data_IF_926397505512
#
_entry.id   IF_926397505512
#
_cell.length_a   1.000
_cell.length_b   1.000
_cell.length_c   1.000
_cell.angle_alpha   90.00
_cell.angle_beta   90.00
_cell.angle_gamma   90.00
#
_symmetry.space_group_name_H-M   'P 1'
#
loop_
_entity.id
_entity.type
_entity.pdbx_description
1 polymer ?
#
# COMPACT_ATOMS: atom_id res chain seq x y z
N UNK A 1 -20.71 -5.39 -26.96
CA UNK A 1 -21.84 -4.75 -26.84
C UNK A 1 -22.36 -4.20 -25.29
N UNK A 2 -22.88 -3.09 -24.88
CA UNK A 2 -22.31 -1.64 -25.21
C UNK A 2 -22.11 -1.05 -23.72
N UNK A 3 -21.70 0.44 -23.88
CA UNK A 3 -20.94 1.28 -23.52
C UNK A 3 -21.75 1.60 -22.57
N UNK A 4 -21.63 2.72 -21.12
CA UNK A 4 -21.62 3.43 -20.74
C UNK A 4 -20.74 4.40 -19.87
N UNK A 5 -19.51 5.34 -20.27
CA UNK A 5 -19.41 6.09 -19.89
C UNK A 5 -19.82 7.13 -19.00
N UNK A 6 -19.17 7.42 -18.08
CA UNK A 6 -20.10 9.15 -16.87
C UNK A 6 -18.85 9.63 -16.67
N UNK A 7 -18.30 10.69 -17.91
CA UNK A 7 -17.48 11.70 -16.98
C UNK A 7 -18.41 12.52 -16.49
N UNK A 8 -17.83 13.27 -15.06
CA UNK A 8 -17.93 14.08 -14.78
C UNK A 8 -17.11 15.48 -13.37
N UNK A 9 -16.81 16.06 -14.86
CA UNK A 9 -15.95 17.20 -14.10
C UNK A 9 -16.67 17.94 -13.85
N UNK A 10 -16.30 18.81 -12.53
CA UNK A 10 -17.56 20.22 -12.07
C UNK A 10 -16.08 20.99 -11.03
N UNK A 11 -15.58 22.00 -12.04
CA UNK A 11 -15.10 22.74 -11.84
C UNK A 11 -15.88 24.49 -11.00
N UNK A 12 -15.28 24.57 -9.84
CA UNK A 12 -16.23 25.99 -9.59
C UNK A 12 -15.57 26.96 -9.60
N UNK A 13 -15.04 27.72 -10.05
CA UNK A 13 -14.25 28.74 -9.65
C UNK A 13 -15.30 30.14 -9.38
N UNK A 14 -14.66 30.34 -7.88
CA UNK A 14 -15.33 31.39 -7.31
C UNK A 14 -14.54 32.41 -7.12
N UNK A 15 -14.58 33.61 -8.06
CA UNK A 15 -13.84 34.86 -8.56
C UNK A 15 -14.49 35.75 -7.32
N UNK A 16 -14.00 36.36 -7.08
CA UNK A 16 -14.06 37.67 -5.99
C UNK A 16 -13.53 39.07 -6.78
N UNK A 17 -14.43 39.73 -6.99
CA UNK A 17 -14.12 41.31 -8.01
C UNK A 17 -14.00 42.13 -7.15
N UNK A 18 -13.43 42.71 -7.10
CA UNK A 18 -12.72 44.02 -6.72
C UNK A 18 -12.43 44.87 -7.90
N UNK A 19 -12.97 46.12 -7.58
CA UNK A 19 -13.60 47.15 -8.80
C UNK A 19 -12.52 48.20 -7.54
N UNK A 20 -11.93 48.92 -8.43
CA UNK A 20 -11.13 49.71 -7.82
C UNK A 20 -9.95 50.55 -8.58
N UNK A 21 -10.01 51.61 -9.24
CA UNK A 21 -8.69 52.17 -10.70
C UNK A 21 -8.66 53.77 -9.60
N UNK A 22 -6.83 53.75 -10.34
CA UNK A 22 -6.36 55.21 -10.88
C UNK A 22 -5.07 55.83 -10.22
N UNK A 23 -4.16 54.86 -10.68
CA UNK A 23 -2.68 56.22 -10.78
C UNK A 23 -1.71 57.10 -9.97
N UNK A 24 -0.51 57.52 -10.31
CA UNK A 24 0.44 57.22 -9.44
C UNK A 24 0.86 58.86 -8.80
N UNK A 25 2.48 58.35 -7.78
CA UNK A 25 2.72 59.16 -7.42
C UNK A 25 3.08 59.13 -6.04
N UNK A 26 4.87 59.16 -5.96
CA UNK A 26 5.43 59.61 -5.26
C UNK A 26 5.79 60.47 -4.74
N UNK A 27 6.81 60.87 -3.77
CA UNK A 27 7.26 60.07 -2.23
C UNK A 27 7.27 61.03 -0.89
N UNK A 28 7.51 60.34 -0.36
CA UNK A 28 8.62 60.35 1.14
C UNK A 28 8.29 59.78 2.59
N UNK A 29 9.34 59.15 3.29
CA UNK A 29 9.70 59.23 4.47
C UNK A 29 8.46 58.75 5.42
N UNK A 30 8.79 58.07 7.03
CA UNK A 30 9.82 57.80 7.16
C UNK A 30 8.81 56.68 7.97
N UNK A 31 10.16 55.77 8.79
CA UNK A 31 10.48 54.84 9.85
C UNK A 31 8.68 54.47 10.51
N UNK A 32 8.78 52.23 10.46
CA UNK A 32 9.04 52.10 11.37
C UNK A 32 8.78 50.32 11.22
N UNK A 33 10.45 50.18 11.68
CA UNK A 33 10.41 48.87 12.61
C UNK A 33 9.53 47.25 12.07
N UNK A 34 10.58 46.64 11.24
CA UNK A 34 10.12 45.29 10.98
C UNK A 34 11.15 44.86 10.81
N UNK A 35 11.93 44.26 11.87
CA UNK A 35 13.33 43.09 11.57
C UNK A 35 13.06 41.62 11.04
N UNK A 36 13.57 41.96 9.14
CA UNK A 36 13.31 40.65 8.52
C UNK A 36 14.03 39.56 9.44
N UNK A 37 14.14 38.81 10.46
CA UNK A 37 15.07 37.95 10.42
C UNK A 37 15.43 36.76 9.07
N UNK A 38 16.60 37.65 8.08
CA UNK A 38 17.88 37.04 7.31
C UNK A 38 17.82 35.53 7.97
N UNK A 39 17.48 34.34 7.76
CA UNK A 39 18.27 33.22 8.11
C UNK A 39 19.02 32.94 7.18
N UNK A 40 19.85 33.80 7.05
CA UNK A 40 21.44 32.78 6.62
C UNK A 40 21.55 31.33 6.83
N UNK A 41 21.16 30.13 6.21
CA UNK A 41 21.62 29.16 6.02
C UNK A 41 23.32 29.00 5.74
N UNK A 42 23.96 28.15 7.09
CA UNK A 42 25.15 28.51 6.78
C UNK A 42 25.53 27.16 5.65
N UNK A 43 26.33 27.89 4.85
CA UNK A 43 26.56 26.48 3.58
C UNK A 43 27.36 25.76 3.96
N UNK A 44 27.10 24.59 4.90
CA UNK A 44 28.16 23.73 5.11
C UNK A 44 28.08 22.77 3.66
N UNK A 45 29.56 22.48 3.19
CA UNK A 45 30.01 22.32 1.60
C UNK A 45 29.08 21.12 1.45
N UNK A 46 28.36 20.95 0.86
CA UNK A 46 27.86 19.98 0.04
C UNK A 46 28.99 19.35 -1.00
N UNK A 47 29.48 17.96 -0.45
CA UNK A 47 30.17 17.44 -0.72
C UNK A 47 29.70 16.62 -2.30
N UNK A 48 29.40 17.50 -3.43
CA UNK A 48 28.77 16.30 -4.72
C UNK A 48 28.96 15.18 -4.48
N UNK A 49 28.59 14.64 -4.62
CA UNK A 49 28.55 12.86 -5.02
C UNK A 49 28.49 12.75 -6.00
N UNK A 50 29.77 12.80 -6.96
CA UNK A 50 29.20 12.96 -8.53
C UNK A 50 29.31 11.17 -8.75
N UNK A 51 27.81 10.72 -8.80
CA UNK A 51 27.97 9.25 -9.03
C UNK A 51 28.13 9.19 -10.33
N UNK A 52 29.08 9.38 -11.53
CA UNK A 52 29.05 8.56 -12.57
C UNK A 52 28.67 7.21 -12.63
N UNK A 53 27.34 6.52 -12.74
CA UNK A 53 26.85 5.16 -13.54
C UNK A 53 27.47 5.30 -14.84
N UNK A 54 28.10 4.10 -14.58
CA UNK A 54 28.62 3.57 -15.81
C UNK A 54 27.63 3.16 -17.25
N UNK A 55 28.14 2.85 -18.38
CA UNK A 55 27.41 2.77 -19.44
C UNK A 55 26.59 1.83 -19.34
N UNK A 56 25.18 1.41 -19.32
CA UNK A 56 24.09 0.73 -19.40
C UNK A 56 23.64 0.50 -17.94
N UNK A 57 24.12 1.45 -16.71
CA UNK A 57 23.10 1.45 -15.76
C UNK A 57 22.57 2.19 -15.59
N UNK A 58 21.41 2.49 -15.24
CA UNK A 58 20.44 3.43 -14.68
C UNK A 58 20.14 3.97 -13.62
N UNK A 59 20.91 3.30 -12.40
CA UNK A 59 21.08 4.17 -11.03
C UNK A 59 22.15 2.85 -10.35
N UNK A 60 22.49 4.00 -9.24
CA UNK A 60 23.59 2.71 -8.42
C UNK A 60 23.00 3.21 -7.02
N UNK A 61 22.99 2.28 -6.08
CA UNK A 61 22.66 2.12 -4.65
C UNK A 61 23.82 1.68 -4.10
N UNK A 62 24.98 2.43 -3.49
CA UNK A 62 25.67 2.00 -2.99
C UNK A 62 26.63 1.27 -3.67
N UNK A 63 27.05 -0.35 -3.92
CA UNK A 63 28.07 -0.54 -4.21
C UNK A 63 27.35 -1.74 -5.65
N UNK A 64 26.36 -1.49 -5.33
CA UNK A 64 25.01 -2.74 -6.74
C UNK A 64 24.45 -1.48 -7.82
N UNK A 65 24.88 -1.92 -8.56
CA UNK A 65 24.31 -1.41 -10.37
C UNK A 65 23.10 -1.91 -10.59
N UNK A 66 22.16 -1.01 -10.70
CA UNK A 66 21.18 -1.79 -11.44
C UNK A 66 21.05 -1.11 -12.82
N UNK A 67 21.03 -2.26 -13.71
CA UNK A 67 21.02 -2.28 -15.36
C UNK A 67 19.83 -1.90 -16.13
N UNK A 68 19.97 -1.57 -17.43
CA UNK A 68 18.69 -1.63 -17.97
C UNK A 68 17.80 -2.75 -18.38
N UNK A 69 18.60 -3.81 -18.04
CA UNK A 69 17.87 -5.23 -18.60
C UNK A 69 17.10 -5.26 -16.90
N UNK A 70 17.72 -5.39 -15.91
CA UNK A 70 17.48 -5.29 -14.32
C UNK A 70 15.69 -4.78 -14.46
N UNK A 71 15.94 -3.46 -14.69
CA UNK A 71 14.58 -2.90 -14.76
C UNK A 71 13.82 -3.16 -16.17
N UNK A 72 13.97 -3.96 -16.90
CA UNK A 72 13.41 -4.20 -17.86
C UNK A 72 12.64 -5.52 -17.76
N UNK A 73 13.43 -6.53 -17.09
CA UNK A 73 12.56 -7.74 -16.56
C UNK A 73 12.19 -7.50 -15.52
N UNK A 74 12.32 -6.06 -14.26
CA UNK A 74 11.58 -6.22 -13.36
C UNK A 74 10.02 -5.46 -14.10
N UNK A 75 9.81 -4.37 -14.98
CA UNK A 75 8.91 -4.22 -15.70
C UNK A 75 7.79 -5.22 -15.77
N UNK A 76 8.49 -6.16 -16.97
CA UNK A 76 7.74 -7.26 -17.84
C UNK A 76 7.03 -8.19 -16.56
N UNK A 77 7.59 -8.30 -15.38
CA UNK A 77 7.46 -9.24 -14.45
C UNK A 77 5.54 -8.44 -13.74
N UNK A 78 6.18 -7.42 -13.25
CA UNK A 78 5.27 -6.35 -13.00
C UNK A 78 3.75 -6.10 -13.84
N UNK A 79 4.15 -6.14 -14.78
CA UNK A 79 2.74 -5.90 -16.41
C UNK A 79 2.13 -7.73 -16.21
N UNK A 80 3.26 -8.47 -16.49
CA UNK A 80 2.72 -10.02 -16.00
C UNK A 80 1.41 -10.38 -15.31
N UNK A 81 2.15 -9.54 -14.03
CA UNK A 81 1.58 -9.92 -12.35
C UNK A 81 -0.15 -9.07 -12.23
N UNK A 82 0.03 -7.84 -13.64
CA UNK A 82 -0.82 -7.00 -13.72
C UNK A 82 -1.97 -7.98 -14.83
N UNK A 83 -1.82 -8.72 -15.11
CA UNK A 83 -3.06 -9.76 -16.52
C UNK A 83 -2.21 -9.31 -17.64
N UNK A 84 -1.02 -8.04 -18.24
CA UNK A 84 -0.55 -7.63 -19.42
C UNK A 84 0.50 -8.92 -19.86
N UNK A 85 0.31 -9.78 -20.68
CA UNK A 85 1.62 -10.19 -21.62
C UNK A 85 1.72 -9.76 -22.88
N UNK A 86 2.78 -9.81 -23.13
CA UNK A 86 3.38 -9.66 -24.57
C UNK A 86 1.88 -9.88 -25.83
N UNK A 87 1.84 -8.93 -26.60
CA UNK A 87 0.72 -9.20 -27.58
C UNK A 87 -0.05 -8.85 -27.14
N UNK A 88 -0.96 -8.02 -25.41
CA UNK A 88 -1.89 -7.39 -25.85
C UNK A 88 -1.84 -6.29 -25.91
N UNK A 89 -2.80 -5.11 -26.32
CA UNK A 89 -3.48 -4.00 -26.81
C UNK A 89 -2.68 -3.19 -25.62
N UNK A 90 -2.16 -2.65 -25.88
CA UNK A 90 -1.57 -0.78 -24.96
C UNK A 90 0.14 -1.87 -24.48
N UNK A 91 0.20 -3.04 -24.71
CA UNK A 91 1.52 -4.06 -24.20
C UNK A 91 2.55 -2.69 -23.82
N UNK A 92 3.04 -2.31 -25.08
CA UNK A 92 4.25 -1.42 -25.34
C UNK A 92 3.86 -0.43 -24.21
N UNK A 93 3.25 0.49 -24.42
CA UNK A 93 3.04 2.00 -23.53
C UNK A 93 2.89 1.24 -22.63
N UNK A 94 2.17 0.21 -21.68
CA UNK A 94 2.19 0.32 -20.58
C UNK A 94 3.58 -0.77 -19.83
N UNK A 95 4.60 -0.99 -21.03
CA UNK A 95 6.11 -1.41 -20.89
C UNK A 95 6.52 -0.15 -20.88
N UNK A 96 6.68 0.84 -21.60
CA UNK A 96 6.79 2.14 -21.55
C UNK A 96 7.05 2.91 -20.00
N UNK A 97 5.58 3.06 -19.18
CA UNK A 97 5.35 3.47 -18.08
C UNK A 97 6.13 2.88 -16.95
N UNK A 98 6.37 0.97 -16.81
CA UNK A 98 6.61 0.39 -16.26
C UNK A 98 7.85 0.19 -15.54
N UNK A 99 8.90 0.94 -17.09
CA UNK A 99 10.24 0.97 -16.55
C UNK A 99 10.77 1.84 -15.48
N UNK A 100 10.01 3.02 -15.56
CA UNK A 100 10.50 4.40 -14.47
C UNK A 100 9.74 3.27 -13.05
N UNK A 101 8.47 2.80 -12.85
CA UNK A 101 8.21 2.25 -11.88
C UNK A 101 9.30 1.28 -11.62
N UNK A 102 9.54 0.41 -11.84
CA UNK A 102 10.63 -0.52 -11.70
C UNK A 102 12.29 -0.31 -11.18
N UNK A 103 12.83 0.59 -11.91
CA UNK A 103 13.70 1.35 -11.31
C UNK A 103 13.93 1.69 -10.12
N UNK A 104 12.55 2.69 -9.98
CA UNK A 104 12.10 2.78 -8.33
C UNK A 104 11.74 1.88 -7.26
N UNK A 105 11.21 0.84 -7.81
CA UNK A 105 11.22 -0.15 -6.97
C UNK A 105 12.26 -1.20 -6.80
N UNK A 106 13.12 -1.33 -7.60
CA UNK A 106 14.65 -2.02 -7.80
C UNK A 106 15.53 -0.70 -6.35
N UNK A 107 15.55 0.51 -6.68
CA UNK A 107 16.18 1.36 -5.91
C UNK A 107 15.59 1.41 -3.98
N UNK A 108 14.34 0.97 -4.20
CA UNK A 108 13.47 0.99 -2.80
C UNK A 108 14.29 -0.37 -2.29
N UNK A 109 14.16 -1.13 -2.80
CA UNK A 109 14.26 -2.92 -2.66
C UNK A 109 16.05 -2.81 -2.05
N UNK A 110 16.72 -2.35 -2.98
CA UNK A 110 17.99 -2.09 -2.81
C UNK A 110 18.82 -1.39 -1.61
N UNK A 111 17.78 -0.14 -1.14
CA UNK A 111 17.76 0.81 0.12
C UNK A 111 17.42 -0.20 1.51
N UNK A 112 16.17 -0.80 1.27
CA UNK A 112 15.79 -1.70 2.44
C UNK A 112 16.61 -2.47 2.49
N UNK A 113 17.24 -3.46 1.48
CA UNK A 113 18.46 -4.73 1.89
C UNK A 113 19.56 -4.10 2.69
N UNK A 114 20.10 -2.83 1.94
CA UNK A 114 21.22 -2.11 2.69
C UNK A 114 20.97 -1.94 4.01
N UNK A 115 19.86 -1.01 4.50
CA UNK A 115 19.54 -0.84 5.91
C UNK A 115 19.40 -2.38 6.79
N UNK A 116 18.48 -3.42 6.34
CA UNK A 116 18.48 -4.41 7.05
C UNK A 116 19.56 -5.25 7.21
N UNK A 117 20.60 -5.32 6.34
CA UNK A 117 22.01 -6.04 6.11
C UNK A 117 22.46 -5.70 7.40
N UNK A 118 22.51 -4.07 7.56
CA UNK A 118 23.63 -3.31 8.24
C UNK A 118 23.07 -3.26 9.84
N UNK A 119 21.95 -3.42 9.83
CA UNK A 119 21.34 -2.94 11.91
C UNK A 119 20.48 -3.92 12.27
N UNK A 120 19.77 -5.02 11.57
CA UNK A 120 19.29 -6.01 11.78
C UNK A 120 19.79 -7.53 11.70
N UNK A 121 19.51 -8.66 12.70
CA UNK A 121 19.90 -9.28 12.91
C UNK A 121 18.19 -10.29 13.36
N UNK A 122 18.73 -11.38 12.56
CA UNK A 122 17.19 -12.30 12.76
C UNK A 122 17.65 -13.61 13.25
N UNK A 123 17.29 -14.15 14.38
CA UNK A 123 17.40 -15.32 15.09
C UNK A 123 16.82 -16.65 14.10
N UNK A 124 17.46 -17.57 14.27
CA UNK A 124 17.06 -18.78 13.86
C UNK A 124 15.26 -19.35 14.29
N UNK A 125 15.21 -19.15 15.30
CA UNK A 125 13.88 -19.17 15.83
C UNK A 125 13.04 -18.29 15.36
N UNK A 126 12.96 -16.87 14.99
CA UNK A 126 12.43 -16.06 14.40
C UNK A 126 11.68 -17.17 13.20
N UNK A 127 12.99 -17.25 12.03
CA UNK A 127 12.60 -18.09 11.09
C UNK A 127 11.65 -19.18 11.37
N UNK A 128 12.33 -19.79 11.82
CA UNK A 128 11.39 -20.76 12.15
C UNK A 128 10.03 -20.62 12.71
N UNK A 129 9.79 -19.65 13.39
CA UNK A 129 8.43 -19.44 13.50
C UNK A 129 7.57 -19.39 12.53
N UNK A 130 8.10 -18.34 11.82
CA UNK A 130 7.27 -17.73 10.76
C UNK A 130 7.17 -19.02 9.85
N UNK A 131 8.40 -19.32 9.00
CA UNK A 131 8.32 -20.98 8.76
C UNK A 131 6.63 -22.04 9.09
N UNK A 132 6.81 -22.11 10.21
CA UNK A 132 5.71 -22.79 11.21
C UNK A 132 4.66 -22.36 10.58
N UNK A 133 4.10 -20.76 10.98
CA UNK A 133 3.16 -20.22 10.48
C UNK A 133 2.45 -20.05 8.68
N UNK A 134 3.84 -19.62 8.11
CA UNK A 134 3.54 -20.30 6.53
C UNK A 134 3.01 -22.01 6.07
N UNK A 135 3.79 -22.96 7.07
CA UNK A 135 3.33 -24.06 6.91
C UNK A 135 2.33 -24.07 7.16
N UNK A 136 1.42 -23.73 8.28
CA UNK A 136 -0.26 -23.98 8.82
C UNK A 136 -1.14 -23.21 7.97
N UNK A 137 -1.34 -22.52 7.41
CA UNK A 137 -1.63 -21.39 6.28
C UNK A 137 -1.85 -22.50 4.94
N UNK A 138 -0.89 -23.50 4.78
CA UNK A 138 -1.37 -24.52 3.51
C UNK A 138 -1.78 -25.61 3.52
N UNK A 139 -3.22 -26.13 3.08
CA UNK A 139 -3.59 -27.18 3.51
C UNK A 139 -3.06 -28.51 4.38
N UNK A 140 -1.93 -28.83 3.47
CA UNK A 140 -1.18 -30.03 3.59
C UNK A 140 0.48 -29.66 3.49
N UNK A 141 1.29 -30.81 3.75
CA UNK A 141 2.94 -30.50 3.50
C UNK A 141 3.02 -30.69 2.13
N UNK A 142 2.29 -31.29 1.32
CA UNK A 142 2.34 -31.45 0.00
C UNK A 142 1.99 -30.51 -1.38
N UNK A 143 0.97 -29.78 -0.93
CA UNK A 143 0.77 -28.01 -1.11
C UNK A 143 1.47 -27.49 -0.81
N UNK A 144 2.17 -27.79 0.06
CA UNK A 144 3.82 -26.42 0.40
C UNK A 144 4.69 -26.87 -0.35
N UNK A 145 5.37 -28.42 -0.42
CA UNK A 145 6.52 -28.83 -1.12
C UNK A 145 5.97 -28.46 -2.83
N UNK A 146 4.77 -28.41 -3.22
CA UNK A 146 4.22 -27.92 -4.76
C UNK A 146 4.66 -26.33 -4.53
N UNK A 147 4.27 -25.59 -3.56
CA UNK A 147 4.73 -24.11 -3.75
C UNK A 147 5.80 -24.24 -4.03
N UNK A 148 6.95 -24.29 -3.19
CA UNK A 148 8.43 -24.61 -3.07
C UNK A 148 8.68 -24.52 -4.44
N UNK A 149 8.52 -26.19 -4.98
CA UNK A 149 8.93 -26.57 -6.41
C UNK A 149 8.41 -25.76 -7.46
N UNK A 150 7.15 -25.30 -7.59
CA UNK A 150 6.55 -23.91 -9.10
C UNK A 150 7.55 -22.56 -8.90
N UNK A 151 7.88 -22.62 -7.20
CA UNK A 151 8.91 -21.13 -7.49
C UNK A 151 10.76 -21.65 -7.56
N UNK A 152 10.95 -22.92 -7.95
CA UNK A 152 12.17 -22.99 -8.07
C UNK A 152 13.17 -23.35 -7.02
N UNK A 153 12.63 -23.04 -5.55
CA UNK A 153 13.20 -22.77 -4.55
C UNK A 153 13.16 -24.36 -3.59
N UNK A 154 14.16 -24.45 -2.78
CA UNK A 154 14.28 -25.36 -1.43
C UNK A 154 13.50 -24.41 -0.28
N UNK A 155 13.70 -25.56 0.43
CA UNK A 155 13.20 -24.88 2.12
C UNK A 155 14.38 -24.07 2.02
N UNK A 156 15.61 -24.73 2.49
CA UNK A 156 16.76 -24.12 2.77
C UNK A 156 16.99 -22.25 1.82
N UNK A 157 16.59 -22.22 0.93
CA UNK A 157 16.51 -21.13 0.21
C UNK A 157 15.25 -20.40 0.25
N UNK A 158 13.94 -20.87 0.13
CA UNK A 158 12.98 -20.33 1.30
C UNK A 158 13.52 -18.97 2.79
N UNK A 159 13.71 -20.15 3.16
CA UNK A 159 14.45 -19.56 4.74
C UNK A 159 15.33 -18.72 4.83
N UNK A 160 16.17 -18.38 4.26
CA UNK A 160 16.91 -17.43 3.23
C UNK A 160 16.04 -16.15 2.87
N UNK A 161 15.22 -16.59 1.84
CA UNK A 161 14.15 -15.38 1.90
C UNK A 161 13.20 -14.88 2.93
N UNK A 162 13.08 -16.03 3.96
CA UNK A 162 12.62 -15.17 5.51
C UNK A 162 13.26 -14.17 6.01
N UNK A 163 14.36 -14.84 5.96
CA UNK A 163 15.16 -14.22 6.65
C UNK A 163 15.34 -12.79 6.72
N UNK A 164 15.70 -12.24 4.84
CA UNK A 164 15.51 -11.05 4.34
C UNK A 164 14.48 -10.44 4.87
N UNK A 165 13.22 -11.25 4.16
CA UNK A 165 11.99 -10.46 4.96
C UNK A 165 11.71 -10.02 5.85
N UNK A 166 12.05 -10.99 7.33
CA UNK A 166 12.00 -10.41 8.86
C UNK A 166 13.08 -9.34 8.84
N UNK A 167 14.35 -9.06 8.01
CA UNK A 167 15.58 -8.16 8.58
C UNK A 167 14.62 -6.67 7.87
N UNK A 168 13.90 -6.85 6.82
CA UNK A 168 13.25 -5.39 6.73
C UNK A 168 11.98 -4.97 6.65
N UNK A 169 11.21 -6.21 7.76
CA UNK A 169 9.94 -5.79 8.36
C UNK A 169 10.48 -4.93 9.89
N UNK A 170 11.82 -5.69 10.44
CA UNK A 170 12.49 -4.83 11.42
C UNK A 170 12.76 -3.83 11.35
N UNK A 171 13.52 -3.21 10.31
CA UNK A 171 14.08 -1.87 9.73
C UNK A 171 12.57 -0.85 9.55
N UNK A 172 11.65 -1.34 8.92
CA UNK A 172 10.91 -0.44 8.99
C UNK A 172 9.78 -0.34 10.07
N UNK A 173 9.73 -1.34 11.08
CA UNK A 173 8.93 -1.24 12.19
C UNK A 173 9.89 -0.09 13.09
N UNK A 174 11.01 -0.40 13.54
CA UNK A 174 11.92 0.83 13.76
C UNK A 174 11.93 1.89 13.56
N UNK A 175 12.08 2.34 11.98
CA UNK A 175 11.83 3.76 11.63
C UNK A 175 10.41 4.18 11.72
N UNK A 176 9.25 3.59 11.22
CA UNK A 176 7.99 3.85 11.29
C UNK A 176 7.80 4.48 12.84
N UNK A 177 8.80 4.03 13.56
CA UNK A 177 7.78 4.00 15.51
C UNK A 177 8.76 5.18 15.84
N UNK A 178 10.23 5.65 15.22
CA UNK A 178 10.65 6.58 15.64
C UNK A 178 10.31 7.98 15.21
N UNK A 179 10.04 8.70 16.33
CA UNK A 179 9.59 10.51 16.27
C UNK A 179 8.15 9.94 15.91
N UNK A 180 7.26 8.97 16.25
CA UNK A 180 5.77 8.76 15.78
C UNK A 180 5.43 9.08 17.60
N UNK A 181 4.29 10.12 18.09
CA UNK A 181 4.11 9.34 19.15
C UNK A 181 2.63 8.57 18.99
N UNK A 182 2.82 7.83 20.33
CA UNK A 182 1.31 7.51 20.61
C UNK A 182 0.60 8.01 20.54
N UNK A 183 -0.27 7.77 19.72
CA UNK A 183 -2.15 8.30 19.53
C UNK A 183 -2.43 8.33 21.11
N UNK A 184 -2.75 9.81 21.49
CA UNK A 184 -3.58 10.01 22.72
C UNK A 184 -5.09 9.50 22.64
N UNK A 185 -5.60 9.00 24.03
CA UNK A 185 -7.28 8.96 24.10
C UNK A 185 -8.64 9.97 23.32
N UNK A 186 -7.97 10.94 23.16
CA UNK A 186 -7.93 12.08 22.69
C UNK A 186 -7.65 12.17 21.05
N UNK A 187 -6.99 12.25 20.78
CA UNK A 187 -6.62 11.35 19.28
C UNK A 187 -8.04 10.55 18.67
N UNK A 188 -8.07 8.99 19.62
CA UNK A 188 -8.22 8.07 19.08
C UNK A 188 -10.54 8.40 19.18
N UNK A 189 -10.61 9.68 20.10
CA UNK A 189 -12.09 9.68 20.49
C UNK A 189 -12.21 10.63 19.28
N UNK A 190 -11.63 11.76 18.95
CA UNK A 190 -11.74 12.90 17.23
C UNK A 190 -11.89 12.12 15.96
N UNK A 191 -10.66 10.66 16.20
CA UNK A 191 -10.60 9.81 14.96
C UNK A 191 -11.98 9.01 14.76
N UNK A 192 -12.79 8.26 16.47
CA UNK A 192 -13.98 7.84 16.45
C UNK A 192 -15.14 9.32 15.67
N UNK A 193 -15.11 9.95 16.41
CA UNK A 193 -16.31 10.58 15.83
C UNK A 193 -16.64 11.75 14.58
N UNK A 194 -15.34 11.91 14.16
CA UNK A 194 -15.04 12.26 12.20
C UNK A 194 -15.44 10.91 11.43
N UNK A 195 -14.70 9.57 11.96
CA UNK A 195 -15.27 8.31 10.88
C UNK A 195 -17.01 7.32 11.43
N UNK A 196 -17.37 7.98 12.10
CA UNK A 196 -18.10 7.02 13.04
C UNK A 196 -19.20 6.34 11.93
N UNK A 197 -19.60 6.43 10.64
CA UNK A 197 -19.88 5.76 9.53
C UNK A 197 -19.32 4.81 9.44
N UNK A 198 -18.08 4.93 9.03
CA UNK A 198 -17.09 3.70 9.37
C UNK A 198 -17.15 2.51 10.62
N UNK A 199 -17.56 2.90 11.71
CA UNK A 199 -17.54 2.42 12.70
C UNK A 199 -18.68 1.75 13.40
N UNK A 200 -20.03 2.16 12.00
CA UNK A 200 -21.21 1.66 12.50
C UNK A 200 -21.49 0.20 11.84
N UNK A 201 -22.01 -0.66 13.00
CA UNK A 201 -22.17 -1.99 12.15
C UNK A 201 -23.36 -2.67 11.29
N UNK A 202 -23.34 -3.20 10.20
CA UNK A 202 -24.51 -3.51 10.03
C UNK A 202 -25.32 -3.63 10.63
N UNK A 203 -26.82 -3.31 10.81
CA UNK A 203 -28.09 -2.95 11.71
C UNK A 203 -27.71 -4.92 12.63
N UNK A 204 -27.36 -4.81 13.39
CA UNK A 204 -27.70 -6.61 14.37
C UNK A 204 -28.74 -6.91 14.75
N UNK A 205 -30.38 -7.32 13.92
CA UNK A 205 -31.17 -7.85 14.68
C UNK A 205 -30.82 -9.13 16.09
N UNK A 206 -31.58 -8.84 16.90
CA UNK A 206 -31.15 -9.79 17.62
C UNK A 206 -32.55 -10.23 17.29
N UNK A 207 -33.06 -11.49 16.21
CA UNK A 207 -34.16 -12.13 16.83
C UNK A 207 -34.34 -13.47 17.28
N UNK A 208 -35.60 -14.02 17.59
CA UNK A 208 -35.86 -15.07 18.06
C UNK A 208 -36.36 -16.01 17.14
N UNK A 209 -35.95 -17.10 16.24
CA UNK A 209 -36.19 -18.20 15.26
C UNK A 209 -37.55 -19.22 16.07
N UNK A 210 -38.29 -19.24 15.44
CA UNK A 210 -39.20 -20.77 15.94
C UNK A 210 -38.67 -21.30 14.19
N UNK A 211 -38.36 -22.17 14.40
CA UNK A 211 -38.84 -23.26 13.17
C UNK A 211 -39.32 -24.39 13.63
N UNK A 212 -40.56 -24.75 12.73
CA UNK A 212 -41.27 -25.70 13.02
C UNK A 212 -40.91 -26.70 11.83
N UNK A 213 -40.40 -27.91 11.77
CA UNK A 213 -40.05 -28.92 10.93
C UNK A 213 -41.28 -29.58 10.43
N UNK A 214 -41.18 -30.14 9.34
CA UNK A 214 -42.28 -30.46 8.41
C UNK A 214 -41.37 -31.76 7.91
N UNK A 215 -42.14 -33.05 8.13
CA UNK A 215 -41.63 -34.02 6.70
C UNK A 215 -41.77 -33.76 5.19
N UNK A 216 -40.16 -34.16 4.67
CA UNK A 216 -40.10 -34.00 2.80
C UNK A 216 -41.61 -34.21 2.21
N UNK A 217 -42.43 -35.12 2.43
CA UNK A 217 -43.40 -35.91 2.30
C UNK A 217 -44.74 -35.35 2.32
N UNK A 218 -44.51 -34.20 3.38
CA UNK A 218 -45.95 -33.46 3.84
C UNK A 218 -46.91 -33.42 2.96
N UNK A 219 -48.47 -33.63 3.46
CA UNK A 219 -49.44 -33.14 2.62
C UNK A 219 -50.05 -31.86 2.97
N UNK A 220 -50.56 -31.38 2.06
CA UNK A 220 -50.90 -30.09 1.54
C UNK A 220 -51.88 -29.27 2.94
N UNK A 221 -52.77 -30.50 3.18
CA UNK A 221 -53.68 -29.95 4.80
C UNK A 221 -52.65 -30.28 5.70
N UNK A 222 -51.62 -30.86 6.18
CA UNK A 222 -51.02 -31.08 6.70
C UNK A 222 -50.01 -29.78 7.25
N UNK A 223 -49.80 -29.16 5.82
CA UNK A 223 -48.67 -27.42 5.71
C UNK A 223 -49.67 -26.45 6.34
N UNK A 224 -50.98 -26.97 5.67
CA UNK A 224 -51.67 -25.30 6.30
C UNK A 224 -52.09 -25.27 7.39
N UNK A 225 -52.31 -26.75 7.74
CA UNK A 225 -52.30 -26.93 9.46
C UNK A 225 -51.49 -26.01 10.54
N UNK A 226 -49.39 -26.61 10.25
CA UNK A 226 -48.41 -25.94 10.54
C UNK A 226 -48.67 -24.65 10.32
N UNK A 227 -48.48 -24.32 9.12
CA UNK A 227 -49.20 -22.40 9.04
C UNK A 227 -50.10 -21.74 9.44
N UNK A 228 -50.96 -22.60 9.82
CA UNK A 228 -52.15 -21.49 11.00
C UNK A 228 -51.85 -21.48 12.12
N UNK A 229 -51.00 -23.17 12.73
CA UNK A 229 -50.44 -23.24 14.20
C UNK A 229 -49.23 -22.15 14.49
N UNK A 230 -48.23 -21.57 13.05
CA UNK A 230 -47.38 -20.71 13.46
C UNK A 230 -47.89 -19.45 13.56
N UNK A 231 -48.83 -19.43 12.74
CA UNK A 231 -49.58 -17.50 13.00
C UNK A 231 -50.11 -17.40 14.21
N UNK A 232 -50.97 -18.23 14.79
CA UNK A 232 -51.56 -18.41 16.12
C UNK A 232 -50.11 -18.23 17.51
N UNK A 233 -48.72 -18.41 17.41
CA UNK A 233 -48.18 -18.58 18.01
C UNK A 233 -47.52 -17.19 18.38
#
# INVERSE_FOLDING_TARGET
>A
MNKNTWYGFVLVALTLTFLGCSKPGEPDKTDSSGGELKLTQPKEPEKEFELECPPGVVALVDDREITREDAEKRARMTLTSKGFTEGTDDYDAQLAKARKGAVDLLIETYVLQAAADDTIVVTTQEIEQELLMIKSRHPNRESYEEGLKRSNLTEEDFKGVLERDLQIRKVLGREAQEGVPIPTKEDARKFYEVNSMAFGWPYRVQYDEIIWPLAPDVTDASSEQAKTTMEDL
#
